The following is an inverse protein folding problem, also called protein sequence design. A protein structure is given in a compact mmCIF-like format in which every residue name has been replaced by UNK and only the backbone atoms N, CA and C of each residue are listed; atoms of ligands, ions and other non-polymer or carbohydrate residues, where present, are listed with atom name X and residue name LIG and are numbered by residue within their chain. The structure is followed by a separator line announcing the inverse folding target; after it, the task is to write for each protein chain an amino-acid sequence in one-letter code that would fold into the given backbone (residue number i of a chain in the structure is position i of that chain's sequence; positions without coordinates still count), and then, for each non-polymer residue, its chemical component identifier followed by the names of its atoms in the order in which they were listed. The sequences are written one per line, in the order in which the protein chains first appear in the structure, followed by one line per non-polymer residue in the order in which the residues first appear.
data_IF_485238968085
#
_entry.id   IF_485238968085
#
_cell.length_a   1.000
_cell.length_b   1.000
_cell.length_c   1.000
_cell.angle_alpha   90.00
_cell.angle_beta   90.00
_cell.angle_gamma   90.00
#
_symmetry.space_group_name_H-M   'P 1'
#
loop_
_entity.id
_entity.type
_entity.pdbx_description
1 polymer ?
#
# COMPACT_ATOMS: atom_id res chain seq x y z
N UNK A 1 7.22 -8.32 -9.75
CA UNK A 1 6.05 -8.34 -9.08
C UNK A 1 5.34 -8.38 -7.97
N UNK A 2 5.25 -7.57 -6.63
CA UNK A 2 5.07 -8.01 -5.77
C UNK A 2 3.34 -6.88 -5.70
N UNK A 3 2.76 -7.01 -6.47
CA UNK A 3 1.35 -6.70 -6.18
C UNK A 3 1.07 -6.61 -4.74
N UNK A 4 0.28 -5.35 -4.78
CA UNK A 4 -0.22 -4.80 -3.12
C UNK A 4 -1.35 -5.87 -3.31
N UNK A 5 -1.26 -6.96 -2.21
CA UNK A 5 -2.15 -7.90 -1.88
C UNK A 5 -3.44 -6.96 -1.14
N UNK A 6 -4.27 -6.70 -1.51
CA UNK A 6 -5.87 -6.19 -1.14
C UNK A 6 -5.84 -6.87 -0.04
N UNK A 7 -5.86 -8.20 0.02
CA UNK A 7 -6.32 -8.93 0.82
C UNK A 7 -5.81 -8.97 2.56
N UNK A 8 -4.09 -8.89 1.99
CA UNK A 8 -3.53 -8.36 3.27
C UNK A 8 -3.93 -7.09 3.67
N UNK A 9 -3.66 -5.95 3.12
CA UNK A 9 -4.31 -4.86 3.32
C UNK A 9 -5.37 -4.54 4.09
N UNK A 10 -6.41 -5.66 3.81
CA UNK A 10 -7.79 -5.54 4.60
C UNK A 10 -7.40 -6.34 6.17
N UNK A 11 -6.73 -7.31 6.13
CA UNK A 11 -6.41 -7.69 7.39
C UNK A 11 -5.48 -6.78 8.33
N UNK A 12 -4.74 -6.40 7.73
CA UNK A 12 -4.14 -5.06 8.24
C UNK A 12 -4.81 -3.64 9.09
N UNK A 13 -5.71 -3.47 8.23
CA UNK A 13 -7.07 -2.24 8.52
C UNK A 13 -7.45 -3.00 9.61
N UNK A 14 -8.31 -4.46 9.22
CA UNK A 14 -8.69 -5.44 10.73
C UNK A 14 -7.93 -5.10 11.88
N UNK A 15 -7.04 -5.06 11.88
CA UNK A 15 -5.90 -4.93 12.88
C UNK A 15 -6.06 -4.10 13.58
N UNK A 16 -5.54 -2.66 12.52
CA UNK A 16 -5.73 -1.20 13.84
C UNK A 16 -7.31 -1.09 14.06
N UNK A 17 -8.09 -1.37 13.45
CA UNK A 17 -9.78 -1.29 13.70
C UNK A 17 -10.00 -1.87 15.39
N UNK A 18 -9.35 -3.07 15.63
CA UNK A 18 -9.31 -3.51 16.65
C UNK A 18 -8.19 -3.17 17.78
N UNK A 19 -7.50 -2.37 17.59
CA UNK A 19 -6.27 -1.50 18.06
C UNK A 19 -7.23 -0.74 18.91
N UNK A 20 -8.08 0.43 17.79
CA UNK A 20 -8.43 1.87 17.76
C UNK A 20 -9.99 1.40 19.11
N UNK A 21 -10.88 0.33 18.72
CA UNK A 21 -11.87 -0.47 19.55
C UNK A 21 -11.06 -0.85 20.87
N UNK A 22 -10.06 -0.97 20.87
CA UNK A 22 -9.09 -1.32 22.41
C UNK A 22 -8.71 0.27 23.34
N UNK A 23 -9.09 1.22 22.53
CA UNK A 23 -8.85 2.82 22.47
C UNK A 23 -6.68 2.74 22.45
N UNK A 24 -5.63 1.88 22.11
CA UNK A 24 -4.72 2.39 21.81
C UNK A 24 -4.46 3.41 20.95
N UNK A 25 -4.82 4.51 21.31
CA UNK A 25 -3.94 4.92 19.57
C UNK A 25 -3.34 5.26 18.92
N UNK A 26 -2.14 5.35 19.95
CA UNK A 26 -0.74 5.41 19.71
C UNK A 26 -0.41 4.14 19.42
N UNK A 27 -0.68 3.04 19.50
CA UNK A 27 -0.22 1.80 18.25
C UNK A 27 -1.16 1.74 17.37
N UNK A 28 -2.44 2.17 17.11
CA UNK A 28 -3.04 1.90 15.98
C UNK A 28 -2.53 3.43 14.48
N UNK A 29 -1.76 4.39 15.76
CA UNK A 29 -1.38 5.38 14.46
C UNK A 29 0.02 4.69 14.01
N UNK A 30 0.43 3.87 14.94
CA UNK A 30 2.47 3.53 14.81
C UNK A 30 1.72 2.71 13.03
N UNK A 31 0.89 1.48 13.62
CA UNK A 31 0.66 0.53 12.50
C UNK A 31 0.22 1.48 11.16
N UNK A 32 -0.71 2.85 10.96
CA UNK A 32 -1.21 3.36 10.32
C UNK A 32 0.54 3.80 9.83
N UNK A 33 0.87 4.76 9.81
CA UNK A 33 2.46 5.02 9.65
C UNK A 33 2.99 3.82 8.80
N UNK A 34 3.20 2.84 9.00
CA UNK A 34 4.26 1.68 8.49
C UNK A 34 3.95 1.06 7.79
N UNK A 35 1.85 1.47 7.64
CA UNK A 35 1.25 0.86 6.39
C UNK A 35 0.96 1.84 5.18
N UNK A 36 1.18 3.03 5.38
CA UNK A 36 1.46 4.24 4.78
C UNK A 36 2.98 3.89 4.18
N UNK A 37 3.44 3.99 4.67
CA UNK A 37 5.46 3.71 3.99
C UNK A 37 5.44 2.44 2.93
N UNK A 38 4.93 1.79 3.58
CA UNK A 38 4.77 0.20 2.48
C UNK A 38 4.45 0.21 1.20
N UNK A 39 2.77 1.19 1.68
CA UNK A 39 2.30 1.40 0.08
C UNK A 39 3.16 2.13 -0.42
N UNK A 40 3.61 3.37 -0.50
CA UNK A 40 4.34 4.74 -0.65
C UNK A 40 5.43 3.42 -1.73
N UNK A 41 6.71 3.00 -0.80
CA UNK A 41 7.33 2.35 -0.79
C UNK A 41 6.55 1.21 -2.33
N UNK A 42 5.95 0.77 -2.09
CA UNK A 42 5.22 -0.19 -3.22
C UNK A 42 5.04 0.89 -4.33
N UNK A 43 3.99 2.06 -4.21
CA UNK A 43 3.93 3.02 -5.39
C UNK A 43 5.03 3.53 -6.04
N UNK A 44 6.43 3.29 -5.57
CA UNK A 44 7.30 3.90 -6.42
C UNK A 44 7.65 3.07 -7.10
N UNK A 45 8.35 1.82 -6.38
CA UNK A 45 8.02 0.33 -7.03
C UNK A 45 7.64 0.20 -8.41
N UNK A 46 6.38 0.42 -8.35
CA UNK A 46 5.37 0.41 -9.59
C UNK A 46 5.34 1.16 -10.79
N UNK A 47 5.32 2.55 -10.45
CA UNK A 47 6.46 3.89 -11.41
C UNK A 47 7.68 3.04 -11.91
N UNK A 48 8.99 3.10 -11.14
CA UNK A 48 9.44 2.97 -12.08
C UNK A 48 9.99 1.99 -12.53
N UNK A 49 8.80 0.81 -12.86
CA UNK A 49 8.67 -0.68 -13.58
C UNK A 49 7.95 -0.23 -15.23
N UNK A 50 7.52 0.89 -15.52
CA UNK A 50 6.14 1.36 -16.17
C UNK A 50 7.63 2.07 -17.82
N UNK A 51 8.51 2.40 -17.16
CA UNK A 51 9.73 3.39 -18.21
C UNK A 51 9.97 2.23 -19.11
N UNK A 52 9.87 1.12 -19.10
CA UNK A 52 9.68 -0.05 -20.13
C UNK A 52 8.42 -0.63 -21.02
N UNK A 53 7.65 0.56 -21.27
CA UNK A 53 6.26 0.32 -22.17
C UNK A 53 6.67 0.89 -23.41
N UNK A 54 7.32 0.37 -24.22
CA UNK A 54 7.77 0.85 -25.87
C UNK A 54 5.68 1.71 -26.42
N UNK A 55 6.05 2.86 -26.32
CA UNK A 55 4.85 3.57 -26.98
C UNK A 55 4.12 3.02 -28.26
N UNK A 56 2.76 1.65 -27.82
CA UNK A 56 2.68 1.06 -28.68
C UNK A 56 1.89 2.14 -30.37
N UNK A 57 2.20 2.11 -31.23
CA UNK A 57 2.24 3.01 -32.59
C UNK A 57 1.34 3.26 -32.86
N UNK A 58 0.28 2.72 -32.73
CA UNK A 58 -1.30 3.77 -32.89
C UNK A 58 -1.56 4.97 -31.96
N UNK A 59 -0.83 6.06 -31.62
CA UNK A 59 -1.27 7.63 -31.90
C UNK A 59 -1.37 7.68 -32.98
N UNK A 60 -3.01 7.41 -33.31
CA UNK A 60 -3.55 8.88 -34.25
C UNK A 60 -4.38 9.28 -33.21
#
# INVERSE_FOLDING_TARGET
MNSLDPRLLAQRIDTVLDILVAGDYSSAINNLEILKAELLAQSENADSNDEGREKSPWEI
#
